data_IF_652893110812
#
_entry.id   IF_652893110812
#
_cell.length_a   1.000
_cell.length_b   1.000
_cell.length_c   1.000
_cell.angle_alpha   90.00
_cell.angle_beta   90.00
_cell.angle_gamma   90.00
#
_symmetry.space_group_name_H-M   'P 1'
#
loop_
_entity.id
_entity.type
_entity.pdbx_description
1 polymer ?
#
# COMPACT_ATOMS: atom_id res chain seq x y z
N UNK A 1 8.91 -1.21 9.17
CA UNK A 1 7.91 -0.96 8.34
C UNK A 1 8.57 -1.50 7.10
N UNK A 2 8.11 -2.79 6.74
CA UNK A 2 8.72 -3.90 5.66
C UNK A 2 8.62 -3.21 4.39
N UNK A 3 9.51 -2.84 3.25
CA UNK A 3 9.15 -2.56 2.07
C UNK A 3 8.48 -4.24 1.33
N UNK A 4 7.48 -3.82 0.68
CA UNK A 4 7.39 -5.31 -0.02
C UNK A 4 7.49 -5.28 -1.06
N UNK A 5 7.19 -4.20 -1.92
CA UNK A 5 7.62 -3.71 -3.66
C UNK A 5 8.36 -2.24 -3.27
N UNK A 6 9.22 -1.65 -4.73
CA UNK A 6 10.00 -0.65 -5.10
C UNK A 6 9.42 -0.32 -6.36
N UNK A 7 9.17 0.56 -7.07
CA UNK A 7 8.97 1.21 -8.02
C UNK A 7 9.77 2.60 -8.41
N UNK A 8 9.78 3.01 -9.55
CA UNK A 8 10.72 4.17 -9.80
C UNK A 8 10.55 5.34 -9.14
N UNK A 9 9.13 6.15 -8.59
CA UNK A 9 8.77 6.91 -7.89
C UNK A 9 8.05 6.62 -6.71
N UNK A 10 8.15 5.95 -5.90
CA UNK A 10 7.38 5.36 -4.80
C UNK A 10 8.25 3.67 -4.36
N UNK A 11 7.68 3.60 -3.43
CA UNK A 11 7.72 1.98 -2.28
C UNK A 11 6.09 2.05 -2.02
N UNK A 12 6.01 0.52 -1.73
CA UNK A 12 5.25 -0.04 -1.01
C UNK A 12 5.52 -0.30 0.31
N UNK A 13 4.95 -0.31 1.45
CA UNK A 13 4.98 -0.48 2.66
C UNK A 13 4.17 -1.33 3.47
N UNK A 14 3.84 -2.17 4.57
CA UNK A 14 2.78 -2.45 5.06
C UNK A 14 3.39 -2.36 6.91
N UNK A 15 2.95 -1.79 7.91
CA UNK A 15 3.25 -1.31 9.33
C UNK A 15 3.00 -2.71 10.24
N UNK A 16 3.29 -3.31 10.77
CA UNK A 16 3.43 -3.99 12.27
C UNK A 16 2.89 -3.11 13.15
N UNK A 17 1.93 -1.93 12.74
CA UNK A 17 1.58 -1.22 14.32
C UNK A 17 -0.15 -1.01 13.20
N UNK A 18 -0.41 -1.19 12.46
CA UNK A 18 -1.20 -0.47 11.37
C UNK A 18 -3.02 -1.11 11.86
N UNK A 19 -3.65 -0.62 11.89
CA UNK A 19 -4.72 -0.75 12.38
C UNK A 19 -6.00 -1.54 11.39
N UNK A 20 -7.44 -1.71 11.34
CA UNK A 20 -7.93 -2.26 10.56
C UNK A 20 -8.71 -0.85 10.31
N UNK A 21 -9.19 -0.67 8.85
CA UNK A 21 -9.13 -1.88 7.87
C UNK A 21 -7.89 -2.61 7.00
N UNK A 22 -7.54 -3.74 6.74
CA UNK A 22 -6.35 -3.56 6.04
C UNK A 22 -5.73 -3.05 4.94
N UNK A 23 -4.59 -2.70 4.94
CA UNK A 23 -4.39 -1.61 4.09
C UNK A 23 -2.57 -1.15 3.89
N UNK A 24 -2.39 -1.21 2.82
CA UNK A 24 -1.08 -0.35 2.30
C UNK A 24 -0.60 0.69 2.38
N UNK A 25 0.81 1.27 2.63
CA UNK A 25 1.02 2.32 2.20
C UNK A 25 2.31 2.36 0.64
N UNK A 26 1.89 3.81 0.41
CA UNK A 26 2.63 4.30 -0.52
C UNK A 26 3.17 5.30 -0.27
N UNK A 27 4.90 5.11 0.07
CA UNK A 27 5.19 6.38 -0.20
C UNK A 27 5.99 7.00 -1.22
N UNK A 28 5.49 8.16 -2.02
CA UNK A 28 6.42 8.54 -3.02
C UNK A 28 7.73 8.98 -2.82
N UNK A 29 8.49 8.94 -3.50
CA UNK A 29 9.94 9.77 -3.78
C UNK A 29 9.76 11.16 -3.45
N UNK A 30 8.91 11.73 -3.56
CA UNK A 30 8.82 13.33 -3.03
C UNK A 30 8.51 13.57 -1.40
N UNK A 31 7.90 12.55 -0.78
CA UNK A 31 7.38 12.45 0.41
C UNK A 31 6.01 12.37 0.90
N UNK A 32 5.15 12.42 -0.12
CA UNK A 32 3.71 12.02 -0.22
C UNK A 32 3.71 10.72 0.14
N UNK A 33 2.34 10.85 1.01
CA UNK A 33 2.30 9.41 1.29
C UNK A 33 0.44 9.50 0.63
N UNK A 34 -0.03 8.06 0.28
CA UNK A 34 -1.04 7.44 0.89
C UNK A 34 -1.24 6.55 1.16
N UNK A 35 -2.61 5.86 1.78
CA UNK A 35 -2.96 4.67 2.21
C UNK A 35 -3.90 4.14 1.68
N UNK A 36 -3.93 2.94 0.92
CA UNK A 36 -4.46 2.03 -0.11
C UNK A 36 -4.93 0.91 0.29
N UNK A 37 -6.39 0.90 0.65
CA UNK A 37 -7.23 -0.62 1.58
C UNK A 37 -6.59 -1.43 0.54
N UNK A 38 -6.44 -2.73 1.06
CA UNK A 38 -6.42 -3.87 -0.06
C UNK A 38 -7.52 -4.36 -0.83
N UNK A 39 -8.61 -4.57 -0.11
CA UNK A 39 -9.60 -5.25 -0.86
C UNK A 39 -10.21 -4.29 -1.98
N UNK A 40 -10.00 -3.03 -2.06
CA UNK A 40 -10.86 -2.00 -2.81
C UNK A 40 -10.18 -1.60 -3.75
N UNK A 41 -8.82 -1.60 -3.37
CA UNK A 41 -7.86 -0.37 -3.93
C UNK A 41 -8.19 0.43 -3.85
N UNK A 42 -9.16 1.66 -2.68
CA UNK A 42 -8.96 2.65 -2.40
C UNK A 42 -8.24 3.67 -1.82
N UNK A 43 -7.59 4.51 -1.98
CA UNK A 43 -7.25 5.46 -1.09
C UNK A 43 -7.82 5.80 0.39
N UNK A 44 -7.92 5.76 0.79
CA UNK A 44 -8.04 6.06 2.34
C UNK A 44 -7.73 7.10 3.21
N UNK A 45 -6.96 7.12 2.68
CA UNK A 45 -5.48 8.54 3.93
C UNK A 45 -5.09 8.75 2.75
N UNK A 46 -4.65 10.59 2.57
CA UNK A 46 -3.32 11.20 1.70
C UNK A 46 -3.97 11.58 0.76
N UNK A 47 -3.37 12.57 -0.42
CA UNK A 47 -3.82 12.98 -1.53
C UNK A 47 -2.83 13.01 -2.78
N UNK A 48 -2.92 11.63 -3.30
CA UNK A 48 -1.74 11.49 -4.57
C UNK A 48 -3.19 11.11 -5.52
N UNK A 49 -2.65 11.47 -6.86
CA UNK A 49 -3.82 11.18 -8.38
C UNK A 49 -3.43 9.74 -8.32
N UNK A 50 -4.72 9.44 -8.77
CA UNK A 50 -5.05 7.78 -9.10
C UNK A 50 -3.92 7.86 -10.30
N UNK A 51 -3.45 8.78 -11.27
CA UNK A 51 -2.67 8.48 -12.37
C UNK A 51 -1.12 7.73 -11.95
N UNK A 52 -0.83 8.96 -10.64
CA UNK A 52 0.43 8.43 -10.02
C UNK A 52 0.83 6.86 -9.25
N UNK A 53 -0.80 6.64 -9.08
CA UNK A 53 -0.88 5.40 -8.46
C UNK A 53 -0.95 4.03 -9.27
N UNK A 54 -1.27 4.19 -10.50
CA UNK A 54 -1.65 3.18 -12.03
C UNK A 54 -0.83 1.77 -11.67
N UNK A 55 0.27 2.06 -11.71
CA UNK A 55 1.07 0.89 -11.38
C UNK A 55 1.41 -0.15 -10.18
N UNK A 56 0.91 0.71 -9.37
CA UNK A 56 0.99 0.35 -7.67
C UNK A 56 -0.39 -0.47 -7.81
N UNK A 57 -1.59 0.38 -8.27
CA UNK A 57 -2.67 -0.59 -7.99
C UNK A 57 -3.01 -1.61 -8.86
N UNK A 58 -2.20 -1.71 -9.99
CA UNK A 58 -2.58 -3.08 -11.29
C UNK A 58 -2.03 -4.02 -10.22
N UNK A 59 -0.32 -3.43 -9.52
CA UNK A 59 0.58 -4.52 -9.32
C UNK A 59 -0.05 -4.97 -7.48
N UNK A 60 -0.86 -4.23 -6.87
CA UNK A 60 -1.78 -4.65 -6.00
C UNK A 60 -3.23 -4.97 -6.33
N UNK A 61 -3.08 -5.25 -7.28
CA UNK A 61 -4.60 -6.05 -7.38
C UNK A 61 -4.07 -7.90 -7.24
N UNK A 62 -2.88 -7.84 -8.37
CA UNK A 62 -2.42 -9.17 -9.06
C UNK A 62 -1.73 -9.84 -7.32
N UNK A 63 -1.16 -8.99 -6.56
CA UNK A 63 -0.87 -9.37 -5.06
C UNK A 63 -1.41 -9.15 -3.89
N UNK A 64 -2.92 -8.95 -4.24
CA UNK A 64 -3.78 -8.81 -3.32
C UNK A 64 -3.52 -10.06 -1.75
N UNK A 65 -3.64 -11.17 -2.08
CA UNK A 65 -3.95 -12.52 -1.50
C UNK A 65 -2.23 -12.21 -0.49
N UNK A 66 -1.37 -11.95 -0.94
CA UNK A 66 0.13 -11.73 -0.72
C UNK A 66 0.41 -10.81 0.50
N UNK A 67 -0.87 -8.95 0.19
CA UNK A 67 -0.74 -8.06 0.94
C UNK A 67 -1.20 -8.39 2.47
N UNK A 68 -2.76 -9.19 2.18
CA UNK A 68 -3.54 -9.64 3.11
C UNK A 68 -2.73 -10.12 4.24
N UNK A 69 -2.18 -11.29 3.43
CA UNK A 69 -1.33 -12.23 4.62
C UNK A 69 -0.01 -11.23 5.00
N UNK A 70 0.58 -11.15 4.37
CA UNK A 70 1.40 -9.85 5.39
C UNK A 70 0.83 -9.14 6.55
N UNK A 71 -0.13 -8.18 5.70
CA UNK A 71 -0.94 -7.33 6.81
C UNK A 71 -1.44 -7.76 8.44
N UNK A 72 -1.75 -9.58 8.30
CA UNK A 72 -2.15 -10.45 9.05
C UNK A 72 -1.26 -10.70 10.08
N UNK A 73 -0.13 -11.36 9.35
CA UNK A 73 1.26 -12.03 10.02
C UNK A 73 1.32 -10.56 10.53
N UNK A 74 1.42 -9.59 10.37
CA UNK A 74 2.42 -8.56 10.99
C UNK A 74 1.48 -7.38 12.26
N UNK A 75 0.23 -8.13 12.26
CA UNK A 75 -0.32 -7.77 13.65
C UNK A 75 -0.63 -8.69 14.56
N UNK A 76 0.09 -9.61 15.00
CA UNK A 76 0.43 -10.40 15.53
C UNK A 76 1.39 -10.28 16.70
#
# INVERSE_FOLDING_TARGET
>A
MPVVQRFSFCRVRVNAKDHPPPHFHVLMNDGREAWVKIDTLEIIHGKIALRELSEVLVWARANRDKLTKLFEELQR
#
